data_IF_851447064867
#
_entry.id   IF_851447064867
#
_cell.length_a   1.000
_cell.length_b   1.000
_cell.length_c   1.000
_cell.angle_alpha   90.00
_cell.angle_beta   90.00
_cell.angle_gamma   90.00
#
_symmetry.space_group_name_H-M   'P 1'
#
loop_
_entity.id
_entity.type
_entity.pdbx_description
1 polymer ?
#
# COMPACT_ATOMS: atom_id res chain seq x y z
N UNK A 1 -18.53 -11.58 -15.46
CA UNK A 1 -18.32 -11.39 -13.72
C UNK A 1 -18.33 -10.37 -12.83
N UNK A 2 -18.65 -10.14 -12.08
CA UNK A 2 -18.77 -8.93 -11.46
C UNK A 2 -17.50 -7.98 -11.26
N UNK A 3 -17.32 -7.52 -11.13
CA UNK A 3 -16.10 -6.41 -11.06
C UNK A 3 -16.55 -5.17 -9.76
N UNK A 4 -15.70 -4.48 -9.52
CA UNK A 4 -16.08 -3.32 -8.70
C UNK A 4 -14.91 -2.07 -9.04
N UNK A 5 -15.77 -1.23 -9.09
CA UNK A 5 -14.73 0.35 -9.38
C UNK A 5 -13.96 0.18 -8.57
N UNK A 6 -12.60 0.48 -8.91
CA UNK A 6 -11.62 1.44 -7.15
C UNK A 6 -10.97 2.41 -7.79
N UNK A 7 -11.18 3.15 -7.56
CA UNK A 7 -10.38 4.52 -7.16
C UNK A 7 -9.41 5.02 -6.12
N UNK A 8 -8.05 5.27 -6.15
CA UNK A 8 -7.29 5.19 -5.32
C UNK A 8 -6.77 6.76 -5.76
N UNK A 9 -7.05 7.95 -4.42
CA UNK A 9 -6.64 8.85 -5.40
C UNK A 9 -5.58 9.52 -3.63
N UNK A 10 -4.94 10.96 -3.78
CA UNK A 10 -4.09 11.38 -2.93
C UNK A 10 -5.00 13.11 -3.37
N UNK A 11 -4.15 13.88 -2.24
CA UNK A 11 -4.30 15.33 -2.96
C UNK A 11 -3.60 15.95 -4.02
N UNK A 12 -2.80 14.76 -4.68
CA UNK A 12 -1.47 15.80 -5.65
C UNK A 12 -2.24 14.83 -7.45
N UNK A 13 -2.72 13.65 -6.94
CA UNK A 13 -3.04 12.95 -8.20
C UNK A 13 -4.21 11.62 -8.07
N UNK A 14 -4.66 11.57 -9.01
CA UNK A 14 -5.20 9.39 -9.33
C UNK A 14 -4.33 8.82 -9.08
N UNK A 15 -3.59 7.99 -8.09
CA UNK A 15 -3.41 6.75 -8.48
C UNK A 15 -3.58 5.74 -9.35
N UNK A 16 -4.67 5.28 -8.82
CA UNK A 16 -5.77 4.24 -9.79
C UNK A 16 -7.12 4.63 -10.03
N UNK A 17 -7.04 3.87 -11.29
CA UNK A 17 -8.64 4.06 -11.29
C UNK A 17 -8.95 2.62 -12.42
N UNK A 18 -9.67 1.62 -12.10
CA UNK A 18 -10.04 0.56 -12.80
C UNK A 18 -10.89 0.15 -11.93
N UNK A 19 -11.55 -0.91 -12.86
CA UNK A 19 -12.65 -1.70 -12.02
C UNK A 19 -11.54 -3.22 -11.83
N UNK A 20 -11.83 -3.55 -10.84
CA UNK A 20 -10.97 -5.07 -10.10
C UNK A 20 -11.64 -6.32 -9.64
N UNK A 21 -11.42 -6.98 -9.20
CA UNK A 21 -12.00 -8.18 -9.03
C UNK A 21 -11.60 -8.30 -7.36
N UNK A 22 -10.98 -7.87 -6.64
CA UNK A 22 -10.27 -7.80 -5.78
C UNK A 22 -9.73 -6.98 -4.84
N UNK A 23 -9.97 -6.13 -3.77
CA UNK A 23 -9.07 -5.26 -2.78
C UNK A 23 -8.54 -6.02 -2.22
N UNK A 24 -7.55 -5.76 -1.47
CA UNK A 24 -6.96 -6.29 0.24
C UNK A 24 -6.01 -5.05 0.33
N UNK A 25 -6.22 -4.06 1.41
CA UNK A 25 -6.28 -3.16 1.90
C UNK A 25 -5.89 -3.18 3.73
N UNK A 26 -5.23 -2.38 4.02
CA UNK A 26 -4.35 -2.61 5.81
C UNK A 26 -5.64 -1.48 6.83
N UNK A 27 -6.66 -2.13 7.19
CA UNK A 27 -7.25 -1.25 7.92
C UNK A 27 -6.81 -1.17 9.51
N UNK A 28 -7.00 0.04 10.14
CA UNK A 28 -6.61 0.25 11.49
C UNK A 28 -7.11 -1.52 12.03
N UNK A 29 -8.17 -1.93 11.73
CA UNK A 29 -8.50 -3.21 13.09
C UNK A 29 -8.19 -4.16 12.28
N UNK A 30 -7.32 -4.01 11.68
CA UNK A 30 -7.08 -5.62 10.47
C UNK A 30 -6.91 -5.29 8.94
N UNK A 31 -6.73 -5.89 8.66
CA UNK A 31 -6.44 -6.22 6.82
C UNK A 31 -7.98 -6.78 6.71
N UNK A 32 -8.11 -5.77 4.98
CA UNK A 32 -9.47 -5.84 4.67
C UNK A 32 -9.55 -6.34 3.53
N UNK A 33 -10.40 -7.85 3.25
CA UNK A 33 -10.73 -8.25 1.82
C UNK A 33 -11.88 -7.69 1.33
N UNK A 34 -11.68 -7.32 -0.18
CA UNK A 34 -13.52 -6.85 -0.30
C UNK A 34 -13.18 -7.03 -1.61
N UNK A 35 -14.45 -8.17 -2.06
CA UNK A 35 -15.01 -8.22 -3.21
C UNK A 35 -16.09 -7.28 -3.84
N UNK A 36 -16.76 -7.73 -4.92
CA UNK A 36 -17.71 -6.97 -5.86
C UNK A 36 -19.42 -7.50 -4.46
N UNK A 37 -20.27 -6.54 -4.79
CA UNK A 37 -20.95 -6.72 -3.84
C UNK A 37 -21.06 -6.57 -1.84
N UNK A 38 -19.65 -5.98 -2.24
CA UNK A 38 -19.56 -6.31 -0.61
C UNK A 38 -20.52 -4.87 0.06
N UNK A 39 -20.99 -4.78 1.68
CA UNK A 39 -21.98 -4.24 2.16
C UNK A 39 -21.01 -2.70 2.26
N UNK A 40 -21.57 -1.64 2.29
CA UNK A 40 -21.31 -0.43 2.69
C UNK A 40 -20.51 -0.30 3.64
N UNK A 41 -19.51 0.50 3.41
CA UNK A 41 -17.88 0.35 4.29
C UNK A 41 -17.30 1.44 5.05
N UNK A 42 -17.00 2.31 5.27
CA UNK A 42 -16.19 3.63 6.15
C UNK A 42 -15.20 3.55 6.83
N UNK A 43 -13.88 3.08 6.65
CA UNK A 43 -12.69 3.33 7.88
C UNK A 43 -11.58 3.56 7.64
N UNK A 44 -10.74 4.05 8.39
CA UNK A 44 -9.40 4.08 7.90
C UNK A 44 -8.53 3.70 8.06
N UNK A 45 -7.27 3.61 7.85
CA UNK A 45 -6.38 3.06 6.52
C UNK A 45 -4.92 2.99 7.73
N UNK A 46 -4.64 2.16 7.96
CA UNK A 46 -3.13 2.33 8.68
C UNK A 46 -2.00 2.52 7.48
N UNK A 47 -0.43 2.93 7.85
CA UNK A 47 0.15 2.42 6.40
C UNK A 47 0.44 1.42 6.94
N UNK A 48 0.54 0.94 4.97
CA UNK A 48 0.48 -0.61 4.60
C UNK A 48 0.65 -0.65 2.80
N UNK A 49 0.32 -2.11 3.32
CA UNK A 49 0.12 -3.01 1.95
C UNK A 49 -1.17 -2.56 1.11
N UNK A 50 -1.47 -2.19 -0.05
CA UNK A 50 -2.69 -2.60 -0.87
C UNK A 50 -2.40 -3.25 -1.76
N UNK A 51 -3.26 -4.78 -2.21
CA UNK A 51 -2.83 -5.41 -3.18
C UNK A 51 -4.25 -5.62 -3.92
N UNK A 52 -4.32 -5.24 -5.07
CA UNK A 52 -5.04 -5.30 -6.58
C UNK A 52 -5.57 -6.48 -6.80
N UNK A 53 -6.21 -6.94 -6.66
CA UNK A 53 -6.71 -8.35 -7.86
C UNK A 53 -7.56 -7.77 -9.46
N UNK A 54 -6.99 -8.16 -10.83
CA UNK A 54 -7.72 -7.62 -11.68
C UNK A 54 -7.71 -8.65 -12.95
N UNK A 55 -8.26 -9.68 -13.29
CA UNK A 55 -8.16 -9.94 -14.49
C UNK A 55 -6.78 -11.60 -13.98
N UNK A 56 -6.56 -11.80 -12.51
CA UNK A 56 -5.71 -12.56 -12.15
C UNK A 56 -4.54 -11.91 -12.07
N UNK A 57 -4.20 -11.03 -12.29
CA UNK A 57 -3.08 -9.83 -12.68
C UNK A 57 -3.33 -9.58 -10.77
N UNK A 58 -2.06 -9.63 -10.09
CA UNK A 58 -2.01 -8.78 -8.98
C UNK A 58 -0.87 -7.25 -9.13
N UNK A 59 -0.99 -6.11 -8.43
CA UNK A 59 -0.72 -4.89 -8.52
C UNK A 59 -0.72 -4.77 -6.96
N UNK A 60 0.34 -4.06 -6.57
CA UNK A 60 0.84 -3.85 -5.55
C UNK A 60 1.13 -2.15 -5.03
N UNK A 61 0.28 -2.16 -4.18
CA UNK A 61 0.92 -0.74 -3.97
C UNK A 61 0.91 0.24 -2.20
N UNK A 62 1.98 0.94 -2.15
CA UNK A 62 2.04 1.34 -0.23
C UNK A 62 1.48 2.51 -0.26
N UNK A 63 0.46 2.67 1.17
CA UNK A 63 0.13 3.73 1.08
C UNK A 63 0.62 3.90 2.66
N UNK A 64 0.50 5.25 3.04
CA UNK A 64 0.69 6.08 4.42
C UNK A 64 0.27 6.43 5.34
N UNK A 65 -1.52 5.62 4.98
CA UNK A 65 -2.64 5.83 5.54
C UNK A 65 -3.39 6.65 4.89
N UNK A 66 -5.38 6.51 5.30
CA UNK A 66 -5.73 7.60 4.92
C UNK A 66 -7.62 7.03 4.96
N UNK A 67 -8.32 7.11 4.43
CA UNK A 67 -9.52 6.32 4.56
C UNK A 67 -10.02 5.68 3.41
N UNK A 68 -11.00 4.59 3.59
CA UNK A 68 -11.39 3.61 2.70
C UNK A 68 -12.93 3.62 2.87
N UNK A 69 -13.58 3.87 1.58
CA UNK A 69 -15.20 3.56 1.45
C UNK A 69 -15.60 2.89 0.85
N UNK A 70 -16.55 2.18 1.08
CA UNK A 70 -17.67 1.37 0.26
C UNK A 70 -18.61 1.63 0.06
N UNK A 71 -18.95 1.90 -1.42
CA UNK A 71 -20.53 2.35 -1.75
C UNK A 71 -21.11 1.91 -2.32
N UNK A 72 -22.25 0.80 -2.60
CA UNK A 72 -22.86 0.09 -3.88
C UNK A 72 -21.63 -0.58 -4.81
N UNK A 73 -21.39 -0.19 -5.91
CA UNK A 73 -20.36 -1.12 -6.97
C UNK A 73 -18.83 0.00 -7.10
N UNK A 74 -18.12 0.69 -5.67
CA UNK A 74 -17.25 1.71 -5.77
C UNK A 74 -16.61 1.68 -4.65
N UNK A 75 -15.39 1.32 -4.66
CA UNK A 75 -14.63 1.54 -3.59
C UNK A 75 -13.20 3.25 -3.74
N UNK A 76 -13.75 4.02 -3.13
CA UNK A 76 -12.64 4.98 -2.78
C UNK A 76 -12.01 4.90 -1.93
N UNK A 77 -10.31 4.87 -2.03
CA UNK A 77 -9.16 5.23 -1.34
C UNK A 77 -8.36 6.41 -1.16
N UNK A 78 -9.50 7.46 -0.45
CA UNK A 78 -8.35 8.67 0.35
C UNK A 78 -7.15 8.37 0.65
N UNK A 79 -5.80 8.67 0.00
CA UNK A 79 -4.90 8.35 1.00
C UNK A 79 -3.67 9.40 1.01
N UNK A 80 -3.15 9.60 2.15
CA UNK A 80 -2.48 10.85 2.63
C UNK A 80 -1.14 10.54 1.20
N UNK A 81 -0.77 9.42 1.34
CA UNK A 81 0.16 9.08 0.07
C UNK A 81 0.01 7.67 -0.44
N UNK A 82 0.15 7.47 -1.62
CA UNK A 82 0.34 6.39 -2.17
C UNK A 82 1.00 6.17 -3.59
N UNK A 83 1.82 4.93 -3.81
CA UNK A 83 3.03 4.83 -4.44
C UNK A 83 2.79 3.46 -5.04
N UNK A 84 3.27 3.15 -6.29
CA UNK A 84 3.13 1.87 -7.13
C UNK A 84 4.23 1.23 -6.65
N UNK A 85 4.46 -0.46 -6.87
CA UNK A 85 5.57 -0.79 -6.14
C UNK A 85 6.88 -0.31 -7.42
N UNK A 86 6.67 -0.11 -8.37
CA UNK A 86 7.43 0.14 -9.63
C UNK A 86 8.19 1.45 -9.21
N UNK A 87 7.80 2.70 -8.60
CA UNK A 87 7.76 3.64 -8.72
C UNK A 87 8.70 3.83 -6.83
N UNK A 88 8.78 3.01 -6.21
CA UNK A 88 9.79 2.86 -4.81
C UNK A 88 11.31 2.39 -4.80
N UNK A 89 11.84 3.68 -4.82
CA UNK A 89 13.34 3.26 -4.48
C UNK A 89 13.83 2.28 -3.40
N UNK A 90 14.04 1.07 -3.67
CA UNK A 90 14.20 0.64 -2.56
C UNK A 90 15.34 1.17 -1.52
N UNK A 91 16.52 1.19 -2.48
CA UNK A 91 17.39 1.63 -1.24
C UNK A 91 17.46 3.08 -0.54
N UNK A 92 16.52 3.91 -1.40
CA UNK A 92 15.93 4.97 -0.24
C UNK A 92 14.94 5.00 0.85
N UNK A 93 13.94 3.48 0.92
CA UNK A 93 13.26 3.44 1.57
C UNK A 93 14.19 2.37 2.72
N UNK A 94 15.10 1.97 2.46
CA UNK A 94 16.16 1.05 3.72
C UNK A 94 16.44 1.99 4.69
N UNK A 95 17.41 3.65 3.71
CA UNK A 95 17.58 4.40 4.39
C UNK A 95 16.78 5.23 5.24
N UNK A 96 15.56 5.20 5.04
CA UNK A 96 14.43 6.46 5.58
C UNK A 96 14.62 5.01 6.87
N UNK A 97 13.95 4.16 6.74
CA UNK A 97 13.21 2.83 7.65
C UNK A 97 14.44 3.00 8.70
N UNK A 98 15.75 3.30 8.52
CA UNK A 98 16.36 3.03 9.40
C UNK A 98 17.11 4.44 9.98
N UNK A 99 17.14 5.42 9.61
CA UNK A 99 16.61 6.73 10.02
C UNK A 99 15.28 6.43 11.09
N UNK A 100 14.02 6.06 11.15
CA UNK A 100 13.23 5.96 11.61
C UNK A 100 13.36 5.38 13.17
N UNK A 101 14.09 4.06 12.64
CA UNK A 101 14.47 3.18 13.78
C UNK A 101 15.41 4.06 14.62
N UNK A 102 16.22 4.60 14.06
CA UNK A 102 17.16 5.62 14.94
C UNK A 102 16.81 6.41 16.26
N UNK A 103 15.33 7.65 15.68
CA UNK A 103 14.55 8.10 15.57
C UNK A 103 14.03 7.73 17.27
N UNK A 104 13.48 6.40 16.89
CA UNK A 104 12.67 5.49 18.07
C UNK A 104 13.62 5.07 19.40
N UNK A 105 14.99 4.72 18.92
CA UNK A 105 15.95 4.57 20.12
C UNK A 105 16.71 6.19 20.76
N UNK A 106 16.20 7.18 19.87
CA UNK A 106 16.42 8.53 20.36
C UNK A 106 15.65 8.93 21.31
N UNK A 107 14.19 8.97 20.79
CA UNK A 107 13.56 9.57 21.57
C UNK A 107 13.02 10.00 23.04
N UNK A 108 12.69 11.45 23.48
CA UNK A 108 13.06 11.33 24.81
C UNK A 108 11.45 11.78 25.27
N UNK A 109 10.50 11.63 24.63
CA UNK A 109 8.96 12.21 25.28
C UNK A 109 8.31 11.22 24.51
N UNK A 110 6.80 11.21 24.87
CA UNK A 110 5.95 10.21 24.31
C UNK A 110 5.80 10.43 22.88
N UNK A 111 5.87 11.98 23.11
CA UNK A 111 4.88 12.69 21.43
C UNK A 111 6.45 12.15 20.26
N UNK A 112 7.46 12.67 20.50
CA UNK A 112 8.59 12.02 19.83
C UNK A 112 8.60 10.35 19.46
N UNK A 113 8.33 9.56 20.58
CA UNK A 113 8.53 8.27 20.00
C UNK A 113 6.84 8.20 19.29
N UNK A 114 5.56 8.50 19.29
CA UNK A 114 5.16 8.01 18.41
C UNK A 114 5.29 9.08 17.14
N UNK A 115 5.40 9.98 16.89
CA UNK A 115 6.09 10.61 15.30
C UNK A 115 7.20 9.44 15.05
N UNK A 116 7.89 8.78 15.68
CA UNK A 116 8.86 8.23 14.78
C UNK A 116 8.71 7.07 14.51
N UNK A 117 7.86 6.27 15.85
CA UNK A 117 6.88 4.84 15.13
C UNK A 117 6.09 5.13 13.97
N UNK A 118 5.54 6.03 13.96
CA UNK A 118 4.79 6.54 12.42
C UNK A 118 5.28 6.23 11.26
N UNK A 119 6.72 7.11 11.44
CA UNK A 119 7.58 7.12 10.40
C UNK A 119 8.31 5.84 9.85
N UNK A 120 8.34 5.17 11.00
CA UNK A 120 9.02 3.47 10.94
C UNK A 120 8.14 3.01 10.02
N UNK A 121 6.56 3.02 10.46
CA UNK A 121 5.82 1.98 9.75
C UNK A 121 5.34 2.54 8.56
N UNK A 122 5.35 3.52 8.35
CA UNK A 122 5.73 4.23 6.95
C UNK A 122 6.30 3.58 5.80
N UNK A 123 7.66 3.81 6.79
CA UNK A 123 9.27 3.36 5.79
C UNK A 123 9.02 1.96 5.45
N UNK A 124 8.46 1.23 6.67
CA UNK A 124 8.62 -0.24 6.40
C UNK A 124 7.56 -0.47 5.49
N UNK A 125 6.41 -0.21 5.45
CA UNK A 125 5.19 -0.42 4.03
C UNK A 125 6.06 -0.03 2.66
N UNK A 126 6.91 0.82 2.67
CA UNK A 126 7.49 1.24 1.08
C UNK A 126 8.48 -0.24 1.05
N UNK A 127 9.26 -0.52 1.79
CA UNK A 127 10.39 -1.28 1.78
C UNK A 127 9.62 -2.87 1.40
N UNK A 128 8.29 -3.11 2.18
CA UNK A 128 7.75 -4.53 1.93
C UNK A 128 7.09 -4.26 0.77
N UNK A 129 6.60 -3.42 0.40
CA UNK A 129 5.89 -3.49 -1.29
C UNK A 129 7.16 -3.12 -2.41
N UNK A 130 8.38 -2.47 -1.87
CA UNK A 130 9.34 -2.74 -3.08
C UNK A 130 10.08 -3.69 -3.50
N UNK A 131 9.83 -4.50 -2.24
CA UNK A 131 10.18 -6.08 -2.21
C UNK A 131 9.26 -6.93 -3.20
N UNK A 132 7.92 -6.91 -2.98
CA UNK A 132 6.84 -7.26 -4.23
C UNK A 132 7.61 -7.56 -5.45
N UNK A 133 8.00 -6.23 -5.96
CA UNK A 133 7.94 -5.86 -7.34
C UNK A 133 9.33 -6.96 -7.45
N UNK A 134 10.67 -7.21 -6.80
CA UNK A 134 11.57 -8.19 -7.09
C UNK A 134 11.32 -9.80 -7.15
N UNK A 135 9.97 -10.12 -6.56
CA UNK A 135 9.79 -11.41 -6.52
C UNK A 135 9.45 -11.52 -7.66
N UNK A 136 8.55 -10.54 -7.98
CA UNK A 136 7.28 -10.89 -9.19
C UNK A 136 7.99 -10.73 -10.46
N UNK A 137 8.65 -10.43 -10.27
CA UNK A 137 9.82 -10.20 -11.72
C UNK A 137 10.29 -11.35 -11.79
N UNK A 138 9.70 -12.14 -13.74
CA UNK A 138 10.07 -13.20 -13.70
C UNK A 138 11.34 -13.26 -13.77
N UNK A 139 12.33 -14.36 -13.12
CA UNK A 139 13.57 -14.84 -13.54
C UNK A 139 13.94 -14.21 -14.62
N UNK A 140 14.47 -13.42 -15.19
CA UNK A 140 15.27 -13.27 -16.40
C UNK A 140 15.76 -14.79 -16.69
N UNK A 141 15.48 -15.60 -17.34
CA UNK A 141 16.23 -16.44 -18.65
C UNK A 141 17.22 -15.83 -18.69
N UNK A 142 17.98 -14.73 -18.08
CA UNK A 142 19.20 -14.92 -18.36
C UNK A 142 19.70 -16.16 -19.24
N UNK A 143 19.70 -14.87 -20.80
CA UNK A 143 20.66 -16.07 -21.59
C UNK A 143 21.39 -17.29 -21.69
N UNK A 144 19.80 -18.40 -21.76
CA UNK A 144 20.57 -19.81 -22.32
C UNK A 144 20.80 -19.69 -23.84
N UNK A 145 21.79 -18.92 -24.12
CA UNK A 145 22.91 -19.15 -25.25
C UNK A 145 23.37 -20.37 -24.80
N UNK A 146 23.15 -21.92 -24.81
CA UNK A 146 24.21 -22.59 -25.10
C UNK A 146 24.35 -22.59 -26.89
#
# INVERSE_FOLDING_TARGET
MAAIRLEIVTAERVVYSEEVDILVAPGVDGELGILPSHAPLLTTLKPGEIRVVKDGEETFMSVSGGFLEVLGEKITILADTAEHAEEIDAERAEAALKRAQERVEAASTDMDLELALASMRRSQARLTVSRRRRRDRPMSTGDRQG
#
